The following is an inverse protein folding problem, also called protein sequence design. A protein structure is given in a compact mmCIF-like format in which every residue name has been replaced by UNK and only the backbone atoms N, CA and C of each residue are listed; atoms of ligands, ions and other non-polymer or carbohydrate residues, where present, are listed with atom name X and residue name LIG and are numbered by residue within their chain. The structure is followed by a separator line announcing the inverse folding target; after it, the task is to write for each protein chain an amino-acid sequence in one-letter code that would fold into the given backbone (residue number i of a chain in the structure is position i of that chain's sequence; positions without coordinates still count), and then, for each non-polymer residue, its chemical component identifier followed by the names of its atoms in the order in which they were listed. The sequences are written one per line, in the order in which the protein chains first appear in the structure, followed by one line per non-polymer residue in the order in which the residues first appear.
data_IF_748737528317
#
_entry.id   IF_748737528317
#
_cell.length_a   1.000
_cell.length_b   1.000
_cell.length_c   1.000
_cell.angle_alpha   90.00
_cell.angle_beta   90.00
_cell.angle_gamma   90.00
#
_symmetry.space_group_name_H-M   'P 1'
#
loop_
_entity.id
_entity.type
_entity.pdbx_description
1 polymer ?
#
# COMPACT_ATOMS: atom_id res chain seq x y z
N UNK A 1 -13.75 2.43 11.65
CA UNK A 1 -12.60 2.38 11.50
C UNK A 1 -12.46 1.48 10.07
N UNK A 2 -11.38 2.52 8.76
CA UNK A 2 -11.33 1.58 7.78
C UNK A 2 -9.97 1.35 7.85
N UNK A 3 -9.81 -0.18 7.61
CA UNK A 3 -8.37 -1.08 7.88
C UNK A 3 -7.86 -0.64 6.46
N UNK A 4 -6.95 0.21 6.17
CA UNK A 4 -5.99 0.20 4.60
C UNK A 4 -5.47 -1.18 3.83
N UNK A 5 -4.96 -1.70 5.83
CA UNK A 5 -3.68 -3.13 4.93
C UNK A 5 -3.13 -4.11 6.03
N UNK A 6 -2.87 -5.15 5.63
CA UNK A 6 -2.87 -5.97 6.91
C UNK A 6 -1.64 -6.92 6.73
N UNK A 7 -0.87 -6.57 7.48
CA UNK A 7 0.43 -7.31 7.55
C UNK A 7 0.90 -7.96 8.63
N UNK A 8 0.99 -9.41 8.31
CA UNK A 8 1.87 -10.31 9.06
C UNK A 8 3.05 -10.69 9.38
N UNK A 9 4.12 -10.76 10.19
CA UNK A 9 5.34 -10.90 9.89
C UNK A 9 5.81 -11.81 11.06
N UNK A 10 6.60 -12.50 10.97
CA UNK A 10 7.32 -13.85 11.76
C UNK A 10 8.31 -13.27 12.80
N UNK A 11 8.97 -14.04 13.65
CA UNK A 11 9.75 -13.49 14.56
C UNK A 11 10.90 -12.98 14.27
N UNK A 12 11.28 -13.77 12.67
CA UNK A 12 12.92 -13.20 11.92
C UNK A 12 12.53 -11.73 11.75
N UNK A 13 11.65 -11.32 11.37
CA UNK A 13 11.31 -10.09 10.69
C UNK A 13 10.50 -10.01 9.12
N UNK A 14 10.65 -11.69 8.77
CA UNK A 14 9.91 -11.32 7.79
C UNK A 14 8.28 -11.80 7.59
N UNK A 15 8.03 -10.76 6.74
CA UNK A 15 6.44 -11.10 5.68
C UNK A 15 5.94 -12.34 5.27
N UNK A 16 5.30 -12.67 5.96
CA UNK A 16 4.08 -13.93 5.77
C UNK A 16 2.67 -13.78 5.14
N UNK A 17 2.37 -13.07 5.61
CA UNK A 17 1.13 -12.69 4.93
C UNK A 17 0.58 -10.86 4.62
N UNK A 18 0.06 -10.99 3.54
CA UNK A 18 -0.01 -9.30 3.26
C UNK A 18 -1.32 -9.15 2.36
N UNK A 19 -2.18 -7.86 3.18
CA UNK A 19 -3.37 -7.83 2.37
C UNK A 19 -3.97 -6.29 2.16
N UNK A 20 -4.02 -5.61 1.18
CA UNK A 20 -4.41 -4.31 0.96
C UNK A 20 -5.40 -4.29 0.67
N UNK A 21 -6.69 -3.51 1.87
CA UNK A 21 -8.16 -3.70 1.69
C UNK A 21 -8.16 -1.83 0.74
N UNK A 22 -7.51 -1.53 0.47
CA UNK A 22 -7.06 0.00 -0.40
C UNK A 22 -6.44 -0.14 -2.05
N UNK A 23 -6.97 -0.15 -3.05
CA UNK A 23 -6.16 -0.49 -3.92
C UNK A 23 -6.05 1.54 -4.68
N UNK A 24 -4.91 2.22 -4.36
CA UNK A 24 -5.03 3.27 -5.12
C UNK A 24 -5.26 3.51 -6.34
N UNK A 25 -6.34 4.33 -6.46
CA UNK A 25 -7.20 4.60 -8.03
C UNK A 25 -6.39 6.08 -8.59
N UNK A 26 -6.37 6.62 -9.63
CA UNK A 26 -6.09 7.32 -9.61
C UNK A 26 -6.77 8.76 -8.93
N UNK A 27 -5.80 9.31 -7.99
CA UNK A 27 -6.29 10.49 -7.69
C UNK A 27 -6.50 11.81 -8.53
N UNK A 28 -5.14 12.40 -9.56
CA UNK A 28 -6.23 13.24 -10.11
C UNK A 28 -5.84 12.58 -12.40
N UNK A 29 -6.59 12.95 -12.61
CA UNK A 29 -6.41 13.02 -14.29
C UNK A 29 -6.72 14.26 -14.51
N UNK A 30 -5.02 14.66 -15.93
CA UNK A 30 -5.32 15.96 -16.50
C UNK A 30 -4.97 16.02 -17.46
N UNK A 31 -5.46 17.19 -18.44
CA UNK A 31 -5.05 17.18 -20.20
C UNK A 31 -4.02 18.25 -20.06
N UNK A 32 -2.58 17.90 -20.53
CA UNK A 32 -1.48 18.42 -20.80
C UNK A 32 -1.52 18.94 -21.98
N UNK A 33 -0.83 20.04 -22.47
CA UNK A 33 -0.17 20.79 -23.76
C UNK A 33 1.14 20.66 -23.51
N UNK A 34 2.22 20.52 -24.61
CA UNK A 34 3.59 20.62 -24.27
C UNK A 34 3.56 22.61 -24.37
N UNK A 35 4.95 22.37 -23.30
CA UNK A 35 5.45 21.92 -22.18
C UNK A 35 4.72 21.16 -20.94
N UNK A 36 5.03 20.43 -20.05
CA UNK A 36 4.24 20.28 -19.01
C UNK A 36 4.43 21.11 -17.93
N UNK A 37 3.72 21.59 -17.36
CA UNK A 37 4.00 22.60 -16.02
C UNK A 37 4.67 21.77 -14.99
N UNK A 38 4.49 20.90 -15.10
CA UNK A 38 5.14 19.68 -13.55
C UNK A 38 6.40 19.21 -14.42
N UNK A 39 7.29 19.10 -13.57
CA UNK A 39 8.62 18.66 -13.68
C UNK A 39 8.59 16.90 -12.87
N UNK A 40 8.62 15.98 -14.06
CA UNK A 40 8.86 15.01 -13.78
C UNK A 40 9.95 13.85 -14.03
N UNK A 41 10.65 12.68 -12.90
CA UNK A 41 11.75 12.70 -12.73
C UNK A 41 11.45 10.97 -12.35
N UNK A 42 12.60 10.05 -13.09
CA UNK A 42 12.47 8.83 -12.60
C UNK A 42 13.26 8.77 -11.63
N UNK A 43 12.65 8.23 -10.60
CA UNK A 43 12.89 7.21 -9.30
C UNK A 43 12.51 5.77 -8.48
N UNK A 44 13.47 5.25 -8.25
CA UNK A 44 13.10 3.73 -8.11
C UNK A 44 12.32 3.01 -8.86
N UNK A 45 12.75 3.02 -10.38
CA UNK A 45 12.02 2.69 -11.86
C UNK A 45 11.04 3.36 -11.97
N UNK A 46 9.74 4.36 -11.30
CA UNK A 46 8.75 5.15 -11.62
C UNK A 46 9.12 6.26 -11.62
N UNK A 47 8.35 6.92 -12.75
CA UNK A 47 8.31 8.36 -12.83
C UNK A 47 6.97 8.93 -12.34
N UNK A 48 7.90 9.70 -11.19
CA UNK A 48 7.12 10.43 -10.13
C UNK A 48 7.43 12.28 -10.83
N UNK A 49 5.72 12.49 -9.93
CA UNK A 49 6.46 14.47 -9.61
C UNK A 49 7.24 14.48 -9.31
N UNK A 50 8.50 15.67 -9.40
CA UNK A 50 9.25 16.23 -8.67
C UNK A 50 9.36 17.66 -8.49
N UNK A 51 8.57 18.51 -9.16
CA UNK A 51 8.08 19.65 -8.91
C UNK A 51 7.21 20.40 -9.62
N UNK A 52 6.32 20.91 -9.33
CA UNK A 52 4.87 21.23 -9.30
C UNK A 52 3.48 20.63 -8.62
N UNK A 53 2.69 21.61 -8.55
CA UNK A 53 1.40 20.97 -7.99
C UNK A 53 -0.15 21.57 -8.55
N UNK A 54 -0.95 21.19 -9.03
CA UNK A 54 -1.71 21.17 -9.44
C UNK A 54 -2.80 20.29 -9.65
N UNK A 55 -4.52 20.93 -9.55
CA UNK A 55 -5.49 19.87 -9.62
C UNK A 55 -5.18 18.23 -9.22
N UNK A 56 -4.78 18.63 -7.84
CA UNK A 56 -5.01 17.16 -7.04
C UNK A 56 -3.68 16.30 -7.43
N UNK A 57 -2.47 16.90 -8.51
CA UNK A 57 -1.60 16.75 -8.51
C UNK A 57 -0.39 16.97 -7.70
N UNK A 58 -0.09 15.95 -6.35
CA UNK A 58 1.32 16.69 -5.88
C UNK A 58 2.49 16.06 -5.81
N UNK A 59 3.72 16.60 -5.18
CA UNK A 59 4.84 15.97 -5.63
C UNK A 59 4.89 14.74 -4.92
N UNK A 60 5.59 13.76 -5.84
CA UNK A 60 5.51 12.46 -4.79
C UNK A 60 4.65 11.51 -6.14
N UNK A 61 3.78 11.96 -6.34
CA UNK A 61 2.62 11.21 -7.08
C UNK A 61 3.37 10.72 -8.33
N UNK A 62 2.94 9.71 -8.85
CA UNK A 62 3.43 8.38 -9.70
C UNK A 62 2.26 9.11 -10.91
N UNK A 63 3.15 8.79 -12.26
CA UNK A 63 2.36 8.38 -13.49
C UNK A 63 1.86 7.17 -13.40
N UNK A 64 0.51 7.12 -13.44
CA UNK A 64 -0.35 5.32 -13.61
C UNK A 64 -0.97 4.97 -14.84
N UNK A 65 -1.27 6.28 -15.28
CA UNK A 65 -1.83 5.85 -17.38
C UNK A 65 -1.58 7.18 -17.75
N UNK A 66 -1.60 7.01 -19.12
CA UNK A 66 -1.01 7.79 -20.19
C UNK A 66 -2.10 7.72 -21.13
N UNK A 67 -3.14 8.75 -21.85
CA UNK A 67 -4.55 8.61 -22.52
C UNK A 67 -4.84 7.00 -22.87
N UNK A 68 -5.16 6.86 -21.11
CA UNK A 68 -5.96 6.07 -20.63
C UNK A 68 -5.33 4.39 -20.72
N UNK A 69 -4.21 4.54 -21.05
CA UNK A 69 -3.32 3.45 -21.03
C UNK A 69 -2.13 3.36 -19.98
N UNK A 70 -2.74 2.19 -19.06
CA UNK A 70 -1.72 1.79 -17.85
C UNK A 70 0.04 1.91 -18.34
N UNK A 71 0.51 2.21 -17.65
CA UNK A 71 1.80 2.81 -16.99
C UNK A 71 2.59 1.76 -16.07
N UNK A 72 3.63 1.00 -16.86
CA UNK A 72 4.24 0.09 -15.87
C UNK A 72 5.54 0.45 -15.27
N UNK A 73 5.24 1.74 -13.87
CA UNK A 73 6.47 2.39 -13.69
C UNK A 73 6.75 3.41 -14.70
N UNK A 74 7.96 3.36 -15.39
CA UNK A 74 8.38 3.46 -16.28
C UNK A 74 8.15 3.91 -17.76
N UNK A 75 8.00 2.23 -18.20
CA UNK A 75 7.30 1.76 -19.42
C UNK A 75 5.91 2.24 -20.30
N UNK A 76 5.13 2.52 -20.82
CA UNK A 76 3.64 1.85 -21.18
C UNK A 76 3.29 1.02 -21.97
N UNK A 77 2.22 0.74 -22.39
CA UNK A 77 1.93 -0.71 -22.38
C UNK A 77 2.19 -1.18 -24.08
N UNK A 78 2.96 -0.42 -24.84
CA UNK A 78 3.57 -0.65 -26.05
C UNK A 78 4.72 -0.72 -25.77
N UNK A 79 5.60 -0.65 -24.30
CA UNK A 79 7.00 -0.90 -24.39
C UNK A 79 7.82 0.62 -24.64
N UNK A 80 7.44 1.99 -24.93
CA UNK A 80 7.85 3.30 -25.20
C UNK A 80 8.08 3.50 -23.21
N UNK A 81 9.38 4.27 -23.33
CA UNK A 81 9.44 5.25 -22.40
C UNK A 81 8.65 6.24 -21.83
N UNK A 82 8.29 6.57 -20.62
CA UNK A 82 7.35 7.47 -20.37
C UNK A 82 7.60 8.68 -20.83
N UNK A 83 8.95 8.99 -20.06
CA UNK A 83 9.84 10.12 -20.44
C UNK A 83 9.81 11.03 -21.64
N UNK A 84 10.22 9.87 -22.56
CA UNK A 84 10.76 10.05 -24.10
C UNK A 84 9.13 10.50 -24.65
N UNK A 85 7.94 9.83 -24.05
CA UNK A 85 6.79 10.18 -25.27
C UNK A 85 6.55 11.21 -24.60
N UNK A 86 6.89 11.50 -23.25
CA UNK A 86 6.32 13.12 -22.87
C UNK A 86 7.10 14.20 -23.29
N UNK A 87 8.61 13.83 -23.66
CA UNK A 87 9.18 14.30 -24.19
C UNK A 87 9.20 14.79 -25.53
N UNK A 88 8.19 14.55 -26.54
CA UNK A 88 8.21 14.52 -27.63
C UNK A 88 7.04 15.61 -28.21
N UNK A 89 6.71 16.33 -28.45
CA UNK A 89 5.55 17.63 -28.51
C UNK A 89 4.79 16.94 -29.68
N UNK A 90 4.32 15.68 -30.76
CA UNK A 90 3.71 15.43 -31.48
C UNK A 90 2.82 14.43 -30.39
N UNK A 91 3.23 13.91 -29.76
CA UNK A 91 2.33 13.24 -28.90
C UNK A 91 1.63 14.29 -28.05
N UNK A 92 1.60 15.61 -28.03
CA UNK A 92 0.29 16.06 -27.35
C UNK A 92 -0.88 16.86 -28.30
N UNK A 93 -1.69 17.14 -27.66
CA UNK A 93 -2.60 16.69 -26.42
C UNK A 93 -2.12 15.17 -25.83
N UNK A 94 -1.93 15.57 -24.37
CA UNK A 94 -1.71 14.00 -23.62
C UNK A 94 -2.41 14.03 -22.02
N UNK A 95 -3.56 13.31 -22.10
CA UNK A 95 -4.09 13.08 -20.60
C UNK A 95 -3.50 11.61 -19.67
N UNK A 96 -2.62 12.72 -18.70
CA UNK A 96 -2.15 11.71 -17.46
C UNK A 96 -2.88 11.68 -16.49
N UNK A 97 -3.12 10.49 -15.88
CA UNK A 97 -3.63 10.31 -14.96
C UNK A 97 -2.31 10.16 -13.30
N UNK A 98 -2.45 10.77 -12.30
CA UNK A 98 -1.46 10.61 -11.38
C UNK A 98 -2.30 10.34 -10.18
N UNK A 99 -1.37 9.63 -9.92
CA UNK A 99 -1.69 8.97 -7.86
C UNK A 99 -0.80 8.37 -7.24
N UNK A 100 -1.13 7.97 -5.66
CA UNK A 100 0.21 7.70 -4.92
C UNK A 100 0.97 6.22 -5.41
N UNK A 101 2.27 6.19 -5.68
CA UNK A 101 2.84 5.14 -6.25
C UNK A 101 2.46 3.50 -5.36
N UNK A 102 2.30 2.34 -6.08
CA UNK A 102 1.87 1.33 -5.39
C UNK A 102 3.01 0.80 -4.74
N UNK A 103 2.89 0.38 -3.27
CA UNK A 103 4.17 -0.32 -2.67
C UNK A 103 4.67 -1.63 -3.67
N UNK A 104 5.23 -2.17 -3.76
CA UNK A 104 5.96 -3.48 -4.37
C UNK A 104 6.32 -4.18 -3.33
N UNK A 105 6.14 -5.87 -3.92
CA UNK A 105 6.43 -6.56 -2.69
C UNK A 105 7.51 -6.48 -2.07
N UNK A 106 8.48 -5.98 -2.58
CA UNK A 106 9.90 -6.01 -1.69
C UNK A 106 9.88 -4.59 -1.18
N UNK A 107 9.23 -3.84 -1.17
CA UNK A 107 9.19 -2.61 -0.23
C UNK A 107 8.26 -2.88 0.80
N UNK A 108 7.34 -3.89 0.62
CA UNK A 108 6.39 -4.12 1.63
C UNK A 108 7.17 -5.35 2.53
N UNK A 109 8.42 -6.37 2.00
CA UNK A 109 9.37 -7.03 2.47
C UNK A 109 10.22 -5.95 3.66
N UNK A 110 10.71 -5.16 2.87
CA UNK A 110 11.65 -4.26 3.77
C UNK A 110 11.31 -3.61 4.41
N UNK A 111 9.89 -2.98 4.43
CA UNK A 111 8.90 -2.33 5.45
C UNK A 111 8.53 -3.42 6.81
N UNK A 112 7.93 -4.34 6.33
CA UNK A 112 7.55 -5.35 7.64
C UNK A 112 9.19 -5.61 8.25
N UNK A 113 10.18 -5.78 7.91
CA UNK A 113 11.57 -5.77 8.72
C UNK A 113 12.00 -4.87 9.17
N UNK A 114 11.81 -3.45 8.67
CA UNK A 114 11.70 -1.96 9.74
C UNK A 114 11.11 -2.07 10.42
N UNK A 115 9.82 -2.23 10.20
CA UNK A 115 8.66 -2.08 11.58
C UNK A 115 9.53 -3.05 12.54
N UNK A 116 9.64 -3.87 12.22
CA UNK A 116 10.03 -5.57 13.29
C UNK A 116 11.49 -4.87 14.06
N UNK A 117 12.47 -4.60 13.58
CA UNK A 117 13.45 -3.56 14.08
C UNK A 117 13.30 -2.16 15.05
N UNK A 118 12.44 -1.84 14.53
CA UNK A 118 11.52 -0.31 15.17
C UNK A 118 10.68 -0.93 16.84
N UNK A 119 10.20 -2.36 16.37
CA UNK A 119 9.28 -2.68 17.75
C UNK A 119 10.44 -3.49 18.59
N UNK A 120 11.75 -3.66 18.11
CA UNK A 120 12.51 -4.27 19.51
C UNK A 120 13.33 -3.22 19.66
N UNK A 121 13.43 -2.40 19.35
CA UNK A 121 14.01 -0.79 19.72
C UNK A 121 13.45 -0.20 20.41
N UNK A 122 11.84 -0.51 20.30
CA UNK A 122 11.28 0.34 21.53
C UNK A 122 10.97 -0.23 23.24
N UNK A 123 11.30 -1.59 22.62
CA UNK A 123 11.36 -2.10 23.96
C UNK A 123 12.52 -1.75 24.60
N UNK A 124 13.77 -2.02 24.05
CA UNK A 124 15.02 -1.49 24.94
C UNK A 124 14.94 -0.44 24.97
N UNK A 125 14.51 0.09 24.59
CA UNK A 125 14.79 1.75 25.00
C UNK A 125 13.93 2.44 25.70
N UNK A 126 12.81 1.20 26.19
CA UNK A 126 11.77 1.89 27.36
C UNK A 126 12.31 1.97 28.96
N UNK A 127 11.75 3.65 29.20
CA UNK A 127 12.38 3.67 30.27
C UNK A 127 11.39 2.64 31.60
N UNK A 128 10.35 2.35 31.29
CA UNK A 128 9.68 1.58 32.05
C UNK A 128 9.88 -0.10 31.85
N UNK A 129 9.72 -0.86 33.12
CA UNK A 129 10.26 -2.05 33.05
C UNK A 129 9.47 -2.98 32.68
N UNK A 130 9.36 -4.01 31.87
CA UNK A 130 8.46 -5.00 31.38
C UNK A 130 7.75 -4.28 29.82
N UNK A 131 8.30 -3.54 29.10
CA UNK A 131 7.98 -2.70 28.27
C UNK A 131 7.77 -4.43 26.75
N UNK A 132 6.46 -4.06 25.98
CA UNK A 132 6.19 -4.89 24.84
C UNK A 132 6.77 -4.53 23.65
N UNK A 133 6.84 -3.43 23.71
CA UNK A 133 7.69 -2.82 22.21
C UNK A 133 6.66 -1.62 21.85
N UNK A 134 6.68 -1.06 20.69
CA UNK A 134 5.97 -0.42 19.74
C UNK A 134 4.57 -1.09 19.69
N UNK A 135 3.13 -0.71 20.04
CA UNK A 135 2.18 -0.76 19.85
C UNK A 135 1.46 -0.24 18.96
N UNK A 136 1.77 0.95 18.33
CA UNK A 136 0.95 1.77 18.05
C UNK A 136 1.55 2.72 17.54
N UNK A 137 2.11 3.41 15.98
CA UNK A 137 3.18 4.66 15.19
C UNK A 137 1.62 5.37 15.04
N UNK A 138 1.25 6.45 15.36
CA UNK A 138 0.72 7.53 14.77
C UNK A 138 1.64 8.72 13.72
N UNK A 139 1.12 8.55 12.68
CA UNK A 139 0.99 9.93 11.62
C UNK A 139 -0.76 10.72 11.63
N UNK A 140 -0.27 11.73 10.52
CA UNK A 140 -1.65 12.61 10.14
C UNK A 140 -2.53 12.00 9.15
N UNK A 141 -2.21 10.74 8.74
CA UNK A 141 -2.25 10.22 7.92
C UNK A 141 -2.89 8.64 7.84
N UNK A 142 -2.70 8.04 8.48
CA UNK A 142 -2.82 6.79 9.33
C UNK A 142 -2.02 6.52 10.58
N UNK A 143 -2.89 5.74 11.07
CA UNK A 143 -2.28 5.09 12.40
C UNK A 143 -1.99 3.39 11.95
N UNK A 144 -0.70 3.45 12.85
CA UNK A 144 -0.18 1.71 12.78
C UNK A 144 0.16 1.13 14.09
N UNK A 145 -0.86 0.09 13.74
CA UNK A 145 -1.35 -0.64 15.28
C UNK A 145 -0.53 -2.23 14.80
N UNK A 146 0.31 -2.38 15.83
CA UNK A 146 0.95 -3.71 16.27
C UNK A 146 0.56 -4.26 17.46
N UNK A 147 0.20 -5.85 17.07
CA UNK A 147 -0.20 -6.71 18.32
C UNK A 147 0.53 -8.22 17.83
N UNK A 148 1.35 -7.96 19.32
CA UNK A 148 2.17 -9.32 19.49
C UNK A 148 1.67 -10.87 19.63
N UNK A 149 1.87 -12.13 18.96
CA UNK A 149 1.69 -13.13 19.70
C UNK A 149 2.12 -13.83 20.12
N UNK A 150 2.20 -14.59 20.80
CA UNK A 150 3.12 -15.48 21.53
C UNK A 150 2.41 -16.99 20.71
N UNK A 151 2.69 -17.55 19.52
CA UNK A 151 2.47 -18.64 19.29
C UNK A 151 3.49 -20.04 19.33
N UNK A 152 2.73 -20.95 19.74
CA UNK A 152 3.19 -22.27 20.18
C UNK A 152 3.09 -22.88 18.55
N UNK A 153 3.56 -23.99 17.93
CA UNK A 153 3.31 -24.56 16.74
C UNK A 153 2.00 -25.06 16.38
N UNK A 154 1.02 -25.17 17.28
CA UNK A 154 -0.03 -25.70 16.85
C UNK A 154 -0.86 -25.04 17.06
N UNK A 155 -0.87 -23.61 17.46
CA UNK A 155 -1.67 -22.63 17.60
C UNK A 155 -1.75 -21.31 15.93
N UNK A 156 -0.85 -21.47 15.46
CA UNK A 156 -0.43 -20.77 14.52
C UNK A 156 -1.67 -20.49 13.53
N UNK A 157 -2.28 -21.83 13.04
CA UNK A 157 -3.35 -21.17 11.79
C UNK A 157 -4.85 -21.07 13.04
N UNK A 158 -4.73 -21.29 13.99
CA UNK A 158 -5.97 -20.68 15.09
C UNK A 158 -5.42 -19.06 15.49
N UNK A 159 -4.14 -18.58 15.46
CA UNK A 159 -3.96 -17.34 15.83
C UNK A 159 -3.76 -16.69 14.42
N UNK A 160 -3.50 -17.01 13.72
CA UNK A 160 -3.81 -16.47 11.72
C UNK A 160 -4.88 -16.54 11.26
N UNK A 161 -6.06 -17.43 11.87
CA UNK A 161 -7.61 -17.25 11.83
C UNK A 161 -8.03 -16.15 12.42
N UNK A 162 -7.78 -16.26 13.64
CA UNK A 162 -8.06 -14.77 14.87
C UNK A 162 -7.66 -13.50 14.14
N UNK A 163 -6.44 -13.36 13.74
CA UNK A 163 -5.78 -11.92 13.40
C UNK A 163 -6.35 -11.67 11.82
N UNK A 164 -7.07 -12.68 10.92
CA UNK A 164 -7.88 -12.61 9.84
C UNK A 164 -9.39 -12.06 10.69
N UNK A 165 -9.99 -12.46 11.47
CA UNK A 165 -11.32 -12.09 12.06
C UNK A 165 -10.92 -11.14 12.32
N UNK A 166 -9.88 -10.50 13.51
CA UNK A 166 -10.05 -9.48 13.54
C UNK A 166 -9.86 -8.37 12.48
N UNK A 167 -9.18 -8.66 11.27
CA UNK A 167 -8.91 -8.11 10.51
C UNK A 167 -10.67 -7.63 9.51
N UNK A 168 -10.99 -8.64 9.33
CA UNK A 168 -12.35 -8.32 8.62
C UNK A 168 -13.63 -7.95 9.97
N UNK A 169 -13.39 -8.12 11.47
CA UNK A 169 -13.99 -7.71 12.69
C UNK A 169 -13.68 -5.77 12.55
N UNK A 170 -12.41 -5.32 12.31
CA UNK A 170 -11.89 -4.19 12.10
C UNK A 170 -12.87 -3.28 11.25
N UNK A 171 -13.57 -3.95 9.85
CA UNK A 171 -14.63 -3.09 9.22
C UNK A 171 -14.70 -3.42 8.14
N UNK A 172 -16.02 -3.44 7.32
CA UNK A 172 -16.18 -3.68 5.88
C UNK A 172 -15.19 -3.79 4.93
N UNK A 173 -14.84 -5.03 4.27
CA UNK A 173 -14.00 -5.29 2.99
C UNK A 173 -14.93 -4.57 1.95
N UNK A 174 -14.28 -3.53 1.52
CA UNK A 174 -15.60 -3.14 0.27
C UNK A 174 -14.99 -4.26 -0.88
N UNK A 175 -16.19 -4.23 -2.01
CA UNK A 175 -16.15 -5.13 -2.95
C UNK A 175 -14.61 -4.41 -3.82
N UNK A 176 -13.62 -5.43 -3.57
CA UNK A 176 -12.54 -5.39 -4.05
C UNK A 176 -11.09 -5.57 -3.33
N UNK A 177 -11.30 -6.62 -2.20
CA UNK A 177 -10.01 -7.11 -1.55
C UNK A 177 -9.55 -7.93 -2.45
N UNK A 178 -8.56 -7.59 -3.26
CA UNK A 178 -7.60 -8.58 -3.71
C UNK A 178 -6.65 -9.70 -2.80
N UNK A 179 -7.27 -10.38 -2.57
CA UNK A 179 -6.17 -12.13 -1.98
C UNK A 179 -5.39 -11.86 -2.83
N UNK A 180 -3.99 -11.97 -2.91
CA UNK A 180 -3.32 -12.47 -3.65
C UNK A 180 -1.93 -13.61 -2.99
N UNK A 181 -2.57 -15.19 -3.00
CA UNK A 181 -1.92 -16.38 -2.82
C UNK A 181 -0.39 -16.17 -3.27
N UNK A 182 0.60 -16.04 -2.49
CA UNK A 182 1.63 -16.52 -3.51
C UNK A 182 1.70 -17.83 -3.86
N UNK A 183 1.32 -17.84 -5.43
CA UNK A 183 0.50 -19.38 -6.02
C UNK A 183 -0.18 -18.72 -6.85
N UNK A 184 -0.86 -18.68 -7.78
CA UNK A 184 -1.83 -19.05 -8.73
C UNK A 184 -1.74 -20.24 -9.90
N UNK A 185 -2.46 -20.95 -10.46
CA UNK A 185 -3.20 -20.72 -11.55
C UNK A 185 -4.99 -21.30 -11.79
N UNK A 186 -5.58 -20.73 -12.79
CA UNK A 186 -6.49 -20.06 -13.37
C UNK A 186 -7.79 -20.29 -13.59
N UNK A 187 -8.55 -18.78 -13.47
CA UNK A 187 -9.65 -18.94 -14.51
C UNK A 187 -11.19 -18.90 -13.02
N UNK A 188 -11.90 -18.63 -13.05
CA UNK A 188 -12.90 -17.48 -14.32
C UNK A 188 -13.84 -16.28 -13.21
N UNK A 189 -14.12 -15.33 -14.13
CA UNK A 189 -15.64 -14.67 -14.02
C UNK A 189 -16.17 -13.60 -13.43
N UNK A 190 -16.03 -12.44 -13.69
CA UNK A 190 -16.99 -11.70 -13.36
C UNK A 190 -18.72 -11.32 -12.92
N UNK A 191 -19.02 -10.23 -12.06
CA UNK A 191 -19.64 -9.18 -12.37
C UNK A 191 -20.30 -7.93 -10.82
N UNK A 192 -20.42 -7.04 -10.99
CA UNK A 192 -20.47 -5.72 -10.74
C UNK A 192 -21.83 -5.60 -10.10
N UNK A 193 -21.48 -4.44 -8.86
CA UNK A 193 -23.09 -4.05 -8.51
C UNK A 193 -23.00 -2.92 -7.84
N UNK A 194 -23.66 -1.93 -7.85
CA UNK A 194 -23.86 -0.72 -7.84
C UNK A 194 -24.56 0.25 -6.66
N UNK A 195 -23.72 0.97 -5.57
CA UNK A 195 -24.61 1.58 -4.07
C UNK A 195 -23.94 2.55 -4.11
N UNK A 196 -24.56 3.53 -3.10
CA UNK A 196 -24.43 4.82 -2.97
C UNK A 196 -23.39 5.38 -1.79
N UNK A 197 -23.15 6.56 -1.63
CA UNK A 197 -22.15 7.33 -0.58
C UNK A 197 -23.39 7.89 0.08
N UNK A 198 -22.95 7.62 1.29
CA UNK A 198 -23.27 8.40 2.50
C UNK A 198 -22.54 9.17 3.38
N UNK A 199 -21.91 10.33 3.16
CA UNK A 199 -20.68 10.42 4.44
C UNK A 199 -20.90 10.65 5.61
N UNK A 200 -20.59 10.16 6.51
CA UNK A 200 -19.96 10.88 7.96
C UNK A 200 -18.98 10.06 8.64
N UNK A 201 -18.08 10.57 9.84
CA UNK A 201 -17.89 11.70 10.38
C UNK A 201 -15.76 10.74 9.99
N UNK A 202 -15.43 11.62 9.53
CA UNK A 202 -13.52 10.93 9.01
C UNK A 202 -13.39 10.48 10.00
N UNK A 203 -13.55 8.85 9.94
CA UNK A 203 -12.27 7.63 10.32
C UNK A 203 -11.16 8.02 10.04
N UNK A 204 -9.90 7.94 10.55
CA UNK A 204 -8.79 7.83 10.18
C UNK A 204 -8.38 6.68 9.98
N UNK A 205 -7.87 5.92 8.44
CA UNK A 205 -7.38 4.75 8.49
C UNK A 205 -6.63 4.47 9.27
N UNK A 206 -6.76 3.19 9.25
CA UNK A 206 -5.70 2.37 9.99
C UNK A 206 -5.08 1.30 9.54
N UNK A 207 -3.82 0.88 9.34
CA UNK A 207 -3.08 -0.18 8.90
C UNK A 207 -2.80 -1.32 10.27
N UNK A 208 -2.75 -2.61 10.06
CA UNK A 208 -2.73 -3.51 11.09
C UNK A 208 -1.32 -4.07 11.05
N UNK A 209 -0.75 -4.07 11.71
CA UNK A 209 0.82 -5.69 11.97
C UNK A 209 0.84 -6.09 12.88
N UNK A 210 0.70 -8.00 12.33
CA UNK A 210 0.21 -8.86 13.66
C UNK A 210 1.76 -9.51 13.50
N UNK A 211 2.42 -9.45 14.56
CA UNK A 211 3.99 -9.79 14.88
C UNK A 211 3.82 -11.48 15.38
N UNK A 212 4.30 -12.47 15.14
CA UNK A 212 4.50 -14.20 15.31
C UNK A 212 5.58 -14.10 16.07
N UNK A 213 5.24 -14.30 17.41
CA UNK A 213 6.45 -14.76 18.21
C UNK A 213 6.40 -16.30 18.73
N UNK A 214 7.56 -17.15 18.16
CA UNK A 214 7.10 -18.39 18.34
C UNK A 214 7.97 -19.18 19.16
N UNK A 215 7.51 -19.40 20.54
CA UNK A 215 7.77 -20.06 21.81
C UNK A 215 9.29 -21.15 21.55
N UNK A 216 9.80 -21.03 21.97
CA UNK A 216 10.26 -22.66 22.17
C UNK A 216 10.13 -22.76 23.08
N UNK A 217 9.73 -24.33 23.39
CA UNK A 217 9.96 -24.82 24.34
C UNK A 217 11.55 -25.48 25.02
#
# INVERSE_FOLDING_TARGET
MSVFSVYVVNEAGGLIYQLDSYAPRAEAEKMFSYLLDLLLKLRDECVLVAFGQCDGIHVGHAVLAINGMDVNCKYMADGKEVLECLGNPANYPVSIQFGRPHLTSSEKLMLASMFHSLFAIGSQLSPEQGSSGTEMLETDTFKWHCFQTLTRDQLFDQNLKLALEVAEKAGTFGPGSYVKPAMDPPNSERSYGMGSIVSTPTEVPAALLVYLKMGAC
#
